data_IF_540177076273
#
_entry.id   IF_540177076273
#
_cell.length_a   1.000
_cell.length_b   1.000
_cell.length_c   1.000
_cell.angle_alpha   90.00
_cell.angle_beta   90.00
_cell.angle_gamma   90.00
#
_symmetry.space_group_name_H-M   'P 1'
#
loop_
_entity.id
_entity.type
_entity.pdbx_description
1 polymer ?
#
# COMPACT_ATOMS: atom_id res chain seq x y z
N UNK A 1 -14.58 4.96 -16.58
CA UNK A 1 -13.87 5.58 -17.49
C UNK A 1 -12.52 6.64 -16.23
N UNK A 2 -11.43 5.96 -17.14
CA UNK A 2 -10.39 7.32 -16.66
C UNK A 2 -10.98 8.45 -16.71
N UNK A 3 -10.47 9.34 -15.87
CA UNK A 3 -10.53 10.49 -16.08
C UNK A 3 -9.67 11.27 -17.52
N UNK A 4 -10.27 12.51 -17.52
CA UNK A 4 -9.73 12.83 -18.95
C UNK A 4 -8.53 13.83 -18.79
N UNK A 5 -7.70 13.96 -19.23
CA UNK A 5 -6.18 14.50 -19.46
C UNK A 5 -6.36 15.89 -18.77
N UNK A 6 -7.35 16.82 -18.97
CA UNK A 6 -7.65 18.10 -18.19
C UNK A 6 -7.83 18.21 -16.46
N UNK A 7 -8.56 17.21 -16.45
CA UNK A 7 -9.40 16.61 -15.18
C UNK A 7 -8.58 16.27 -14.19
N UNK A 8 -7.71 15.12 -14.52
CA UNK A 8 -6.25 14.06 -14.15
C UNK A 8 -5.51 15.49 -13.68
N UNK A 9 -5.08 16.15 -14.63
CA UNK A 9 -4.21 17.40 -14.54
C UNK A 9 -4.26 18.39 -13.04
N UNK A 10 -5.97 18.65 -13.45
CA UNK A 10 -6.23 19.63 -12.28
C UNK A 10 -6.43 18.33 -10.51
N UNK A 11 -6.84 17.58 -10.74
CA UNK A 11 -6.93 16.67 -9.31
C UNK A 11 -5.69 16.54 -8.67
N UNK A 12 -4.14 16.43 -9.91
CA UNK A 12 -3.01 15.61 -9.52
C UNK A 12 -2.46 17.57 -9.25
N UNK A 13 -2.29 18.52 -9.47
CA UNK A 13 -2.17 20.01 -9.10
C UNK A 13 -2.32 20.27 -7.72
N UNK A 14 -4.21 19.94 -7.67
CA UNK A 14 -4.55 20.12 -5.93
C UNK A 14 -4.30 19.02 -5.08
N UNK A 15 -3.49 17.81 -5.42
CA UNK A 15 -2.34 16.59 -4.73
C UNK A 15 -1.30 17.39 -4.21
N UNK A 16 -1.24 18.02 -5.42
CA UNK A 16 0.36 18.30 -5.45
C UNK A 16 0.45 19.55 -4.13
N UNK A 17 -0.70 20.67 -4.20
CA UNK A 17 -1.05 21.79 -3.26
C UNK A 17 -0.94 21.18 -1.96
N UNK A 18 -1.68 20.22 -1.87
CA UNK A 18 -2.35 19.18 -0.52
C UNK A 18 -1.09 19.09 -0.14
N UNK A 19 0.43 18.39 -0.39
CA UNK A 19 0.91 17.55 0.22
C UNK A 19 2.16 19.12 0.75
N UNK A 20 2.35 20.21 -0.23
CA UNK A 20 3.13 21.69 0.11
C UNK A 20 2.36 21.97 1.02
N UNK A 21 1.32 22.35 1.19
CA UNK A 21 0.68 23.44 2.14
C UNK A 21 -0.07 22.84 3.83
N UNK A 22 -0.25 21.14 3.24
CA UNK A 22 -0.97 20.71 4.76
C UNK A 22 0.00 19.02 5.16
N UNK A 23 0.43 18.46 4.17
CA UNK A 23 1.02 17.19 4.53
C UNK A 23 2.51 17.44 5.26
N UNK A 24 3.51 18.35 4.72
CA UNK A 24 4.66 18.37 4.56
C UNK A 24 5.03 19.28 6.06
N UNK A 25 3.90 20.18 6.56
CA UNK A 25 3.93 20.90 7.60
C UNK A 25 3.55 20.26 8.50
N UNK A 26 2.56 18.91 8.19
CA UNK A 26 2.38 18.25 9.46
C UNK A 26 3.01 16.86 9.91
N UNK A 27 4.04 16.90 9.32
CA UNK A 27 5.35 15.61 8.91
C UNK A 27 6.13 15.68 10.73
N UNK A 28 5.68 16.35 11.28
CA UNK A 28 6.82 16.95 12.57
C UNK A 28 5.59 16.07 13.60
N UNK A 29 4.47 16.48 13.99
CA UNK A 29 3.08 16.25 14.65
C UNK A 29 2.97 14.97 13.95
N UNK A 30 2.90 14.10 13.07
CA UNK A 30 2.54 13.02 13.07
C UNK A 30 4.14 12.13 13.64
N UNK A 31 5.21 12.62 13.79
CA UNK A 31 6.45 11.67 14.18
C UNK A 31 5.99 11.86 15.73
N UNK A 32 5.44 12.53 15.93
CA UNK A 32 5.61 12.74 17.65
C UNK A 32 4.64 12.08 18.28
N UNK A 33 3.22 12.40 17.13
CA UNK A 33 2.20 11.72 18.34
C UNK A 33 2.15 10.45 18.07
N UNK A 34 2.56 9.72 16.79
CA UNK A 34 2.16 8.49 16.25
C UNK A 34 1.02 8.62 15.51
N UNK A 35 0.40 9.32 14.98
CA UNK A 35 -0.82 9.61 14.42
C UNK A 35 -1.11 10.57 13.25
N UNK A 36 -2.03 10.35 12.04
CA UNK A 36 -2.35 11.23 11.64
C UNK A 36 -3.15 12.30 11.97
N UNK A 37 -3.15 13.45 12.00
CA UNK A 37 -4.17 14.40 12.52
C UNK A 37 -5.83 14.54 11.80
N UNK A 38 -6.30 14.25 13.02
CA UNK A 38 -8.30 14.18 12.03
C UNK A 38 -8.16 15.00 11.17
N UNK A 39 -7.84 16.20 11.00
CA UNK A 39 -8.66 17.65 10.05
C UNK A 39 -7.87 16.89 8.41
N UNK A 40 -6.33 16.32 8.77
CA UNK A 40 -5.86 15.72 7.18
C UNK A 40 -6.30 14.74 6.74
N UNK A 41 -7.18 13.75 7.45
CA UNK A 41 -7.65 13.03 7.41
C UNK A 41 -9.50 13.32 7.06
N UNK A 42 -9.60 14.38 7.46
CA UNK A 42 -11.17 14.88 7.09
C UNK A 42 -10.62 15.73 5.36
N UNK A 43 -9.21 16.50 5.35
CA UNK A 43 -9.13 17.17 3.83
C UNK A 43 -8.92 16.19 3.02
N UNK A 44 -8.62 14.81 3.03
CA UNK A 44 -8.27 13.74 2.39
C UNK A 44 -9.68 13.23 1.89
N UNK A 45 -10.72 12.87 2.38
CA UNK A 45 -12.08 13.09 2.45
C UNK A 45 -12.41 13.61 1.87
N UNK A 46 -12.37 15.01 1.66
CA UNK A 46 -13.28 16.10 0.78
C UNK A 46 -12.55 16.07 -0.82
N UNK A 47 -11.61 15.80 -0.42
CA UNK A 47 -10.57 15.78 -1.99
C UNK A 47 -10.90 14.06 -2.79
N UNK A 48 -11.17 13.40 -2.09
CA UNK A 48 -12.05 12.07 -2.46
C UNK A 48 -10.88 11.04 -2.65
N UNK A 49 -10.16 11.41 -2.12
CA UNK A 49 -8.66 10.14 -1.95
C UNK A 49 -8.93 8.87 -1.38
N UNK A 50 -9.74 9.15 -0.71
CA UNK A 50 -10.32 7.27 -0.07
C UNK A 50 -10.99 6.39 -1.39
N UNK A 51 -11.40 7.15 -2.39
CA UNK A 51 -12.44 6.56 -3.88
C UNK A 51 -11.70 6.50 -4.65
N UNK A 52 -9.97 7.38 -5.01
CA UNK A 52 -9.40 7.05 -6.45
C UNK A 52 -9.17 5.73 -7.31
N UNK A 53 -10.01 4.81 -6.87
CA UNK A 53 -9.68 3.38 -7.42
C UNK A 53 -11.07 2.29 -7.68
N UNK A 54 -12.06 3.64 -6.85
CA UNK A 54 -13.39 2.98 -7.32
C UNK A 54 -14.18 3.93 -8.06
N UNK A 55 -14.94 2.87 -9.32
CA UNK A 55 -15.85 3.99 -9.88
C UNK A 55 -16.70 4.43 -10.05
N UNK A 56 -16.89 5.60 -10.39
CA UNK A 56 -17.75 6.55 -10.34
C UNK A 56 -19.17 6.20 -9.91
N UNK A 57 -19.64 5.21 -10.41
CA UNK A 57 -21.18 4.24 -10.42
C UNK A 57 -21.27 3.90 -9.06
N UNK A 58 -20.39 3.90 -8.13
CA UNK A 58 -19.81 3.57 -6.59
C UNK A 58 -19.61 4.83 -5.96
N UNK A 59 -19.49 5.83 -6.64
CA UNK A 59 -19.17 7.36 -5.86
C UNK A 59 -17.61 7.59 -5.67
N UNK A 60 -16.90 6.87 -6.43
CA UNK A 60 -15.43 7.28 -6.75
C UNK A 60 -15.03 7.94 -7.44
N UNK A 61 -13.57 8.12 -8.03
CA UNK A 61 -13.04 9.15 -9.08
C UNK A 61 -12.71 8.10 -10.27
N UNK A 62 -12.50 6.97 -10.00
CA UNK A 62 -12.23 6.08 -11.17
C UNK A 62 -11.09 6.04 -11.93
N UNK A 63 -9.91 6.28 -11.00
CA UNK A 63 -8.81 6.50 -12.06
C UNK A 63 -8.25 5.19 -12.29
N UNK A 64 -7.26 5.26 -13.67
CA UNK A 64 -7.01 4.28 -14.06
C UNK A 64 -5.73 4.05 -13.42
N UNK A 65 -4.95 2.62 -13.96
CA UNK A 65 -3.69 2.19 -12.66
C UNK A 65 -2.40 3.18 -13.25
N UNK A 66 -2.25 3.75 -14.14
CA UNK A 66 -1.33 4.72 -15.02
C UNK A 66 -1.72 6.37 -13.72
N UNK A 67 -2.79 6.54 -13.85
CA UNK A 67 -3.26 7.99 -12.77
C UNK A 67 -3.12 7.42 -11.50
N UNK A 68 -3.61 6.73 -11.21
CA UNK A 68 -3.36 6.39 -9.57
C UNK A 68 -1.59 6.02 -9.18
N UNK A 69 -1.22 5.66 -10.29
CA UNK A 69 0.48 5.29 -9.91
C UNK A 69 1.41 7.36 -9.43
N UNK A 70 0.99 8.10 -10.38
CA UNK A 70 0.98 9.18 -10.18
C UNK A 70 0.52 10.06 -9.15
N UNK A 71 -0.59 9.87 -8.58
CA UNK A 71 -1.19 10.43 -7.47
C UNK A 71 0.13 9.59 -6.19
N UNK A 72 0.26 8.43 -6.49
CA UNK A 72 0.71 8.04 -5.43
C UNK A 72 2.31 8.23 -4.99
N UNK A 73 2.70 8.33 -6.44
CA UNK A 73 4.19 8.81 -6.60
C UNK A 73 4.25 10.38 -5.94
N UNK A 74 3.32 11.36 -6.13
CA UNK A 74 3.52 12.80 -5.72
C UNK A 74 2.88 13.21 -4.39
N UNK A 75 2.46 11.31 -3.56
CA UNK A 75 2.08 11.72 -2.16
C UNK A 75 3.27 10.99 -1.51
N UNK A 76 4.31 10.13 -2.27
CA UNK A 76 5.70 10.31 -2.18
C UNK A 76 6.69 10.49 -0.94
N UNK A 77 6.09 11.88 -1.96
CA UNK A 77 6.77 12.98 -1.13
C UNK A 77 6.79 13.82 -0.08
N UNK A 78 6.12 12.75 1.12
CA UNK A 78 5.81 13.09 2.35
C UNK A 78 6.12 11.97 3.20
N UNK A 79 5.59 12.02 4.40
CA UNK A 79 5.75 10.82 5.54
C UNK A 79 4.69 9.66 4.66
N UNK A 80 5.06 8.55 5.00
CA UNK A 80 4.07 7.21 4.66
C UNK A 80 3.21 7.30 5.08
N UNK A 81 2.49 7.68 6.40
CA UNK A 81 1.52 7.47 6.74
C UNK A 81 0.37 8.16 6.37
N UNK A 82 0.46 9.32 5.73
CA UNK A 82 -0.66 9.83 4.89
C UNK A 82 -1.47 9.39 3.64
N UNK A 83 -0.21 8.71 3.08
CA UNK A 83 -0.87 7.75 1.98
C UNK A 83 -1.46 6.53 2.33
N UNK A 84 -0.85 5.92 3.50
CA UNK A 84 -1.45 4.97 4.65
C UNK A 84 -2.51 4.94 5.13
N UNK A 85 -3.27 5.93 5.57
CA UNK A 85 -4.42 6.53 6.25
C UNK A 85 -5.95 5.73 5.23
N UNK A 86 -5.86 5.95 3.64
CA UNK A 86 -6.84 5.51 2.88
C UNK A 86 -5.87 4.55 1.72
N UNK A 87 -4.88 4.43 2.05
CA UNK A 87 -3.79 3.48 0.86
C UNK A 87 -4.90 1.44 1.09
N UNK A 88 -5.47 1.24 2.35
CA UNK A 88 -6.20 -0.35 2.11
C UNK A 88 -7.42 0.22 1.38
N UNK A 89 -8.28 1.57 2.08
CA UNK A 89 -9.43 1.23 0.79
C UNK A 89 -9.16 1.29 -0.69
N UNK A 90 -8.22 1.87 -1.12
CA UNK A 90 -8.28 2.39 -2.49
C UNK A 90 -7.23 0.97 -3.22
N UNK A 91 -6.57 0.41 -2.40
CA UNK A 91 -5.59 -0.83 -2.52
C UNK A 91 -6.58 -2.13 -1.96
N UNK A 92 -5.87 -3.12 -1.16
CA UNK A 92 -5.53 -4.41 -0.50
C UNK A 92 -6.72 -4.54 -0.39
N UNK A 93 -7.53 -3.68 0.59
CA UNK A 93 -9.09 -3.53 1.03
C UNK A 93 -10.43 -4.02 0.65
N UNK A 94 -10.11 -2.86 -0.69
CA UNK A 94 -11.27 -2.67 -1.33
C UNK A 94 -11.54 -3.66 -2.79
N UNK A 95 -10.52 -3.64 -3.08
CA UNK A 95 -9.73 -4.36 -4.63
C UNK A 95 -10.71 -5.55 -4.58
N UNK A 96 -10.75 -6.14 -3.56
CA UNK A 96 -11.26 -7.64 -3.25
C UNK A 96 -12.72 -7.48 -3.78
N UNK A 97 -13.34 -6.71 -3.38
CA UNK A 97 -15.09 -6.36 -3.59
C UNK A 97 -15.28 -6.14 -5.04
N UNK A 98 -14.34 -4.77 -5.07
CA UNK A 98 -14.61 -4.36 -6.54
C UNK A 98 -14.28 -5.42 -7.79
N UNK A 99 -13.52 -6.03 -7.94
CA UNK A 99 -12.57 -7.21 -9.10
C UNK A 99 -13.86 -8.46 -8.51
N UNK A 100 -14.57 -8.91 -7.87
CA UNK A 100 -14.80 -9.87 -7.68
C UNK A 100 -16.37 -10.00 -6.31
N UNK A 101 -16.81 -9.15 -6.08
CA UNK A 101 -17.72 -9.16 -5.31
C UNK A 101 -19.26 -9.47 -5.63
N UNK A 102 -20.16 -9.66 -5.40
CA UNK A 102 -21.61 -9.55 -6.10
C UNK A 102 -21.91 -8.17 -6.44
N UNK A 103 -22.45 -7.90 -7.00
CA UNK A 103 -23.53 -6.49 -7.41
C UNK A 103 -24.38 -6.19 -5.68
N UNK A 104 -24.71 -6.54 -4.96
CA UNK A 104 -25.24 -6.50 -3.64
C UNK A 104 -23.99 -5.86 -3.10
N UNK A 105 -22.93 -6.77 -3.17
CA UNK A 105 -21.18 -6.38 -1.96
C UNK A 105 -20.75 -5.09 -2.29
N UNK A 106 -21.21 -4.88 -3.75
CA UNK A 106 -20.50 -3.43 -5.00
C UNK A 106 -21.25 -2.10 -4.38
N UNK A 107 -22.69 -2.24 -4.27
CA UNK A 107 -23.54 -1.39 -3.74
C UNK A 107 -22.84 -1.40 -2.40
N UNK A 108 -23.41 -2.57 -1.72
CA UNK A 108 -23.36 -1.79 0.06
C UNK A 108 -22.28 -1.47 0.67
N UNK A 109 -21.30 -1.59 0.05
CA UNK A 109 -19.87 -1.45 0.51
C UNK A 109 -18.88 -0.26 -0.28
N UNK A 110 -18.82 -0.40 -1.52
CA UNK A 110 -18.15 0.61 -2.49
C UNK A 110 -18.52 2.22 -2.38
N UNK A 111 -19.77 2.42 -2.04
CA UNK A 111 -19.95 4.20 -1.67
C UNK A 111 -19.17 4.54 -0.61
N UNK A 112 -19.53 3.12 0.73
CA UNK A 112 -18.84 3.92 1.88
C UNK A 112 -17.49 3.81 2.18
N UNK A 113 -16.71 3.33 0.91
CA UNK A 113 -15.34 3.35 1.10
C UNK A 113 -14.92 3.96 0.79
N UNK A 114 -15.50 4.47 -0.91
CA UNK A 114 -14.69 5.59 -1.46
C UNK A 114 -15.21 7.18 -1.36
N UNK A 115 -16.12 6.98 -0.02
CA UNK A 115 -16.55 8.62 0.93
C UNK A 115 -15.28 8.54 2.07
N UNK A 116 -14.99 7.22 2.51
CA UNK A 116 -14.14 7.30 3.80
C UNK A 116 -15.19 7.26 5.04
N UNK A 117 -16.45 7.00 4.90
CA UNK A 117 -17.06 6.60 5.99
C UNK A 117 -16.62 5.34 6.52
N UNK A 118 -16.33 3.93 5.29
CA UNK A 118 -16.09 2.91 5.95
C UNK A 118 -14.51 2.60 5.06
N UNK A 119 -13.42 2.50 6.48
CA UNK A 119 -12.26 2.60 6.65
C UNK A 119 -12.34 0.98 6.83
N UNK A 120 -11.77 -0.03 5.33
CA UNK A 120 -11.50 -1.52 5.08
C UNK A 120 -10.25 -1.45 5.11
N UNK A 121 -9.46 -2.26 5.94
CA UNK A 121 -8.56 -3.40 5.97
C UNK A 121 -8.76 -4.85 5.40
N UNK A 122 -7.32 -5.04 5.27
CA UNK A 122 -7.32 -6.63 4.61
C UNK A 122 -6.29 -7.60 5.64
N UNK A 123 -7.19 -8.62 5.81
CA UNK A 123 -6.78 -9.92 6.83
C UNK A 123 -6.23 -10.72 6.34
N UNK A 124 -5.08 -10.97 5.90
CA UNK A 124 -4.57 -12.08 5.28
C UNK A 124 -3.74 -12.99 5.88
N UNK A 125 -2.62 -12.36 6.73
CA UNK A 125 -1.46 -12.78 7.32
C UNK A 125 -1.53 -13.14 8.32
N UNK A 126 -1.23 -14.45 9.24
CA UNK A 126 -1.36 -14.95 10.33
C UNK A 126 0.20 -15.13 10.94
N UNK A 127 0.49 -15.28 12.63
CA UNK A 127 1.56 -15.17 13.20
C UNK A 127 2.58 -16.39 12.52
N UNK A 128 1.60 -17.43 11.81
CA UNK A 128 2.24 -18.74 11.05
C UNK A 128 2.92 -18.77 9.97
N UNK A 129 1.87 -17.51 9.15
CA UNK A 129 1.49 -17.70 7.32
C UNK A 129 1.64 -16.31 6.66
N UNK A 130 2.81 -15.99 6.57
CA UNK A 130 3.13 -14.74 6.01
C UNK A 130 3.79 -15.16 4.73
N UNK A 131 4.49 -14.80 4.30
CA UNK A 131 5.47 -15.69 2.85
C UNK A 131 4.44 -16.75 2.16
N UNK A 132 4.04 -17.45 3.23
CA UNK A 132 3.21 -18.78 2.57
C UNK A 132 1.92 -18.93 3.04
N UNK A 133 1.09 -17.53 2.64
CA UNK A 133 0.08 -17.07 2.64
C UNK A 133 -1.09 -18.47 2.03
N UNK A 134 -1.13 -19.48 1.90
CA UNK A 134 -1.69 -20.98 1.37
C UNK A 134 -1.45 -21.43 2.66
N UNK A 135 -0.72 -21.43 3.28
CA UNK A 135 -0.68 -21.91 4.53
C UNK A 135 -1.55 -21.38 5.83
N UNK A 136 -2.34 -20.59 5.61
CA UNK A 136 -3.47 -20.05 6.81
C UNK A 136 -4.09 -20.68 7.37
N UNK A 137 -4.33 -20.69 8.72
CA UNK A 137 -5.02 -21.57 9.29
C UNK A 137 -6.48 -20.94 10.00
N UNK A 138 -6.43 -19.94 9.70
CA UNK A 138 -7.89 -19.32 10.35
C UNK A 138 -9.07 -20.54 9.14
N UNK A 139 -9.96 -20.64 10.55
CA UNK A 139 -10.80 -21.40 9.31
C UNK A 139 -12.08 -20.58 9.80
N UNK A 140 -13.30 -21.12 8.90
CA UNK A 140 -14.77 -20.72 8.83
C UNK A 140 -15.70 -22.07 8.61
N UNK A 141 -16.18 -22.38 9.24
CA UNK A 141 -17.33 -23.27 9.45
C UNK A 141 -18.43 -22.84 8.70
N UNK A 142 -19.34 -23.37 8.02
CA UNK A 142 -20.61 -23.01 7.89
C UNK A 142 -21.67 -23.70 9.27
N UNK A 143 -22.43 -22.83 9.86
CA UNK A 143 -23.18 -22.93 10.53
C UNK A 143 -24.86 -22.36 10.48
N UNK A 144 -25.91 -23.52 9.30
CA UNK A 144 -26.77 -22.57 9.19
C UNK A 144 -26.77 -21.90 7.84
N UNK A 145 -27.46 -20.31 7.85
CA UNK A 145 -27.37 -18.91 7.21
C UNK A 145 -25.68 -18.05 7.61
N UNK A 146 -24.83 -18.69 8.61
CA UNK A 146 -23.45 -18.02 9.35
C UNK A 146 -22.29 -18.84 8.69
N UNK A 147 -21.26 -18.53 8.79
CA UNK A 147 -19.79 -18.78 8.95
C UNK A 147 -19.13 -18.40 10.52
N UNK A 148 -19.23 -19.39 10.77
CA UNK A 148 -18.22 -19.35 12.65
C UNK A 148 -16.51 -19.51 12.17
N UNK A 149 -16.41 -17.88 12.67
CA UNK A 149 -14.61 -17.75 12.23
C UNK A 149 -13.95 -18.04 13.01
N UNK A 150 -12.74 -18.71 13.48
CA UNK A 150 -11.99 -18.64 14.28
C UNK A 150 -10.43 -18.42 13.88
N UNK A 151 -9.36 -17.62 14.27
CA UNK A 151 -7.87 -17.66 14.42
C UNK A 151 -7.30 -16.65 14.67
N UNK A 152 -6.37 -15.96 14.40
CA UNK A 152 -5.77 -14.80 14.18
C UNK A 152 -5.02 -14.01 13.33
N UNK A 153 -5.22 -13.03 12.89
CA UNK A 153 -4.49 -12.17 11.87
C UNK A 153 -3.53 -11.19 12.66
N UNK A 154 -2.32 -11.31 11.84
CA UNK A 154 -1.08 -10.32 12.58
C UNK A 154 -0.46 -9.64 11.56
N UNK A 155 -0.21 -8.02 12.31
CA UNK A 155 0.07 -7.19 11.04
C UNK A 155 -0.78 -6.76 10.37
N UNK A 156 -2.26 -6.40 10.86
CA UNK A 156 -3.38 -5.70 10.17
C UNK A 156 -3.23 -4.04 10.30
N UNK A 157 -2.91 -3.79 8.71
CA UNK A 157 -2.33 -1.94 8.69
C UNK A 157 -4.17 -1.73 8.76
N UNK A 158 -4.40 -0.27 9.54
CA UNK A 158 -5.79 0.18 10.07
C UNK A 158 -6.32 0.06 10.84
N UNK A 159 -6.66 -1.27 10.92
CA UNK A 159 -6.83 -2.27 12.33
C UNK A 159 -7.85 -1.67 13.03
N UNK A 160 -7.44 -0.79 13.86
CA UNK A 160 -7.53 -0.06 14.66
C UNK A 160 -8.64 1.37 14.40
N UNK A 161 -9.08 1.55 13.03
CA UNK A 161 -9.73 2.46 12.73
C UNK A 161 -10.47 1.96 11.37
N UNK A 162 -10.28 0.10 11.35
CA UNK A 162 -11.03 -0.01 10.35
C UNK A 162 -12.72 0.08 10.91
N UNK A 163 -13.28 -0.37 10.11
CA UNK A 163 -15.39 -0.82 10.30
C UNK A 163 -15.15 -1.58 9.39
N UNK A 164 -14.44 -2.51 8.80
CA UNK A 164 -15.09 -3.94 7.95
C UNK A 164 -13.04 -4.37 7.78
N UNK A 165 -13.01 -5.62 7.60
CA UNK A 165 -12.20 -6.29 7.30
C UNK A 165 -12.36 -7.20 5.88
N UNK A 166 -11.71 -7.31 4.70
CA UNK A 166 -11.43 -8.53 3.82
C UNK A 166 -10.39 -9.60 4.16
N UNK A 167 -11.37 -10.33 4.95
CA UNK A 167 -10.26 -11.21 5.56
C UNK A 167 -11.09 -12.72 4.81
N UNK A 168 -9.44 -13.15 4.61
CA UNK A 168 -9.25 -14.60 4.00
C UNK A 168 -9.51 -15.52 5.60
N UNK A 169 -9.82 -16.90 5.47
CA UNK A 169 -9.71 -17.62 6.24
C UNK A 169 -10.69 -19.08 5.40
N UNK A 170 -10.18 -20.35 5.60
CA UNK A 170 -10.32 -21.72 5.06
C UNK A 170 -11.80 -22.10 5.59
N UNK A 171 -12.83 -22.44 4.39
CA UNK A 171 -13.27 -22.62 4.34
C UNK A 171 -13.37 -24.20 3.59
N UNK A 172 -12.42 -24.95 3.34
CA UNK A 172 -12.08 -26.20 2.78
C UNK A 172 -10.72 -27.02 3.26
N UNK A 173 -10.46 -27.53 2.10
CA UNK A 173 -9.53 -28.47 2.64
C UNK A 173 -7.86 -27.70 2.28
N UNK A 174 -6.99 -28.20 2.71
CA UNK A 174 -5.84 -27.74 2.83
C UNK A 174 -5.38 -26.92 1.01
N UNK A 175 -4.29 -25.89 1.14
CA UNK A 175 -4.02 -25.42 -0.30
C UNK A 175 -4.81 -23.95 -0.41
N UNK A 176 -4.10 -23.37 -1.71
CA UNK A 176 -4.72 -21.99 -1.83
C UNK A 176 -6.70 -22.72 -2.64
N UNK A 177 -7.29 -23.48 -2.85
CA UNK A 177 -8.48 -23.45 -3.72
C UNK A 177 -9.21 -23.59 -2.04
N UNK A 178 -8.89 -24.31 -0.79
CA UNK A 178 -9.62 -24.35 0.95
C UNK A 178 -9.69 -22.61 1.09
N UNK A 179 -9.33 -21.54 0.49
CA UNK A 179 -9.20 -20.32 1.23
C UNK A 179 -11.00 -19.42 0.34
N UNK A 180 -11.60 -18.60 1.32
CA UNK A 180 -12.50 -18.23 0.83
C UNK A 180 -11.91 -16.61 0.95
N UNK A 181 -12.26 -15.85 0.57
CA UNK A 181 -12.39 -13.91 1.40
C UNK A 181 -13.87 -13.48 1.56
N UNK A 182 -13.83 -12.70 3.04
CA UNK A 182 -15.15 -12.56 3.36
C UNK A 182 -15.04 -11.21 3.73
N UNK A 183 -15.98 -10.15 3.42
CA UNK A 183 -16.34 -8.85 4.10
C UNK A 183 -16.91 -8.78 5.56
N UNK A 184 -16.11 -8.90 6.65
CA UNK A 184 -16.64 -8.82 8.11
C UNK A 184 -16.09 -7.29 8.55
N UNK A 185 -17.66 -7.32 9.04
CA UNK A 185 -17.82 -5.83 9.69
C UNK A 185 -16.76 -6.52 11.07
N UNK A 186 -16.14 -4.68 11.79
CA UNK A 186 -15.07 -4.59 13.14
C UNK A 186 -15.99 -4.74 14.22
N UNK A 187 -17.46 -4.89 14.28
CA UNK A 187 -17.66 -4.83 15.58
C UNK A 187 -18.81 -6.41 15.66
N UNK A 188 -18.24 -6.97 14.73
CA UNK A 188 -18.96 -8.67 14.65
C UNK A 188 -18.84 -8.93 16.47
N UNK A 189 -19.20 -9.66 16.99
CA UNK A 189 -19.18 -10.51 18.10
C UNK A 189 -18.18 -11.47 18.00
N UNK A 190 -17.28 -11.46 18.96
CA UNK A 190 -16.06 -12.63 18.84
C UNK A 190 -14.80 -12.03 18.19
N UNK A 191 -14.95 -10.72 17.99
CA UNK A 191 -13.51 -9.90 17.30
C UNK A 191 -12.79 -9.11 18.40
N UNK A 192 -12.14 -8.90 17.86
CA UNK A 192 -11.20 -8.22 19.26
C UNK A 192 -9.58 -7.50 18.46
N UNK A 193 -9.59 -6.82 19.00
CA UNK A 193 -8.03 -6.15 18.55
C UNK A 193 -6.71 -6.36 19.20
N UNK A 194 -5.69 -7.15 19.30
CA UNK A 194 -4.43 -6.63 19.88
C UNK A 194 -4.20 -4.90 19.93
N UNK A 195 -3.07 -5.01 21.05
CA UNK A 195 -2.33 -3.67 20.95
C UNK A 195 -1.76 -3.21 19.72
N UNK A 196 -1.47 -2.17 19.41
CA UNK A 196 -0.86 -1.37 17.98
C UNK A 196 0.57 -1.54 18.37
N UNK A 197 0.98 -2.02 17.33
CA UNK A 197 2.24 -2.62 17.07
C UNK A 197 3.78 -1.59 17.73
N UNK A 198 4.97 -1.64 18.32
CA UNK A 198 6.04 -0.50 17.97
C UNK A 198 6.30 -1.20 16.65
N UNK A 199 7.01 -0.05 15.54
CA UNK A 199 7.66 -0.34 14.66
C UNK A 199 8.26 0.09 14.34
N UNK A 200 9.46 -0.19 13.28
CA UNK A 200 11.05 0.93 13.29
C UNK A 200 10.82 2.09 12.82
N UNK A 201 9.59 2.09 11.79
CA UNK A 201 8.78 3.53 11.12
C UNK A 201 7.93 3.12 10.58
N UNK A 202 7.42 3.90 9.91
CA UNK A 202 5.53 4.03 9.39
C UNK A 202 4.83 4.71 10.42
N UNK A 203 5.80 5.48 11.22
CA UNK A 203 4.85 6.24 12.35
C UNK A 203 3.72 6.75 12.11
N UNK A 204 2.35 6.67 12.62
CA UNK A 204 1.10 7.11 12.19
C UNK A 204 0.42 6.29 11.51
N UNK A 205 1.27 4.90 10.70
CA UNK A 205 0.02 3.90 10.37
C UNK A 205 0.59 2.58 11.59
N UNK A 206 -1.01 2.68 11.89
CA UNK A 206 -1.37 1.42 13.07
C UNK A 206 -1.13 -0.02 12.58
N UNK A 207 -0.86 -0.86 12.98
CA UNK A 207 -1.00 -2.32 12.31
C UNK A 207 -1.08 -3.02 14.07
N UNK A 208 -2.19 -3.83 14.21
CA UNK A 208 -1.95 -5.15 14.55
C UNK A 208 -3.05 -6.00 15.06
N UNK A 209 -2.91 -7.03 15.70
CA UNK A 209 -3.34 -8.62 15.66
C UNK A 209 -4.96 -8.21 15.79
N UNK A 210 -5.78 -9.15 14.71
CA UNK A 210 -7.29 -9.17 14.73
C UNK A 210 -7.86 -10.68 14.99
N UNK A 211 -8.05 -10.81 16.61
CA UNK A 211 -8.59 -12.03 16.69
C UNK A 211 -9.73 -12.52 16.64
N UNK A 212 -10.12 -13.76 16.29
CA UNK A 212 -11.52 -13.96 15.59
C UNK A 212 -12.13 -15.52 17.01
N UNK A 213 -13.15 -15.11 17.65
CA UNK A 213 -13.37 -16.33 18.55
C UNK A 213 -15.05 -16.84 18.49
N UNK A 214 -14.75 -17.65 17.44
CA UNK A 214 -16.35 -17.65 17.29
C UNK A 214 -17.39 -16.49 16.56
N UNK A 215 -16.47 -15.30 15.97
CA UNK A 215 -17.29 -14.79 15.18
C UNK A 215 -18.38 -15.35 14.11
N UNK A 216 -19.37 -14.95 14.27
CA UNK A 216 -20.34 -15.15 13.34
C UNK A 216 -20.74 -14.52 12.37
N UNK A 217 -20.69 -14.58 10.99
CA UNK A 217 -20.53 -13.64 9.43
C UNK A 217 -21.47 -14.39 8.79
N UNK A 218 -22.46 -13.34 8.32
CA UNK A 218 -23.53 -14.30 7.44
C UNK A 218 -22.38 -14.57 6.16
N UNK A 219 -23.37 -15.79 5.88
CA UNK A 219 -22.87 -16.69 4.51
C UNK A 219 -22.61 -15.89 3.56
N UNK A 220 -23.60 -14.36 2.97
CA UNK A 220 -23.57 -13.39 2.22
C UNK A 220 -22.21 -12.70 2.40
N UNK A 221 -21.49 -12.87 3.12
CA UNK A 221 -20.40 -12.05 3.19
C UNK A 221 -19.42 -12.72 2.78
N UNK A 222 -19.38 -13.89 1.72
CA UNK A 222 -17.83 -14.30 1.04
C UNK A 222 -18.36 -14.00 -0.05
N UNK A 223 -16.97 -12.87 -0.29
CA UNK A 223 -16.63 -12.20 -1.40
C UNK A 223 -17.20 -13.02 -2.86
N UNK A 224 -18.01 -12.47 -3.47
CA UNK A 224 -18.58 -13.46 -5.00
C UNK A 224 -19.32 -14.77 -4.88
N UNK A 225 -20.05 -14.96 -3.24
CA UNK A 225 -21.09 -15.78 -2.90
C UNK A 225 -20.20 -17.12 -3.30
N UNK A 226 -18.86 -17.69 -3.73
CA UNK A 226 -18.33 -18.87 -4.22
C UNK A 226 -17.50 -19.48 -3.20
N UNK A 227 -17.07 -20.38 -2.10
CA UNK A 227 -15.85 -20.45 -0.93
C UNK A 227 -15.13 -20.90 -2.07
N UNK A 228 -13.85 -21.01 -1.74
CA UNK A 228 -12.28 -21.38 -2.32
C UNK A 228 -11.99 -20.70 -3.25
N UNK A 229 -12.04 -19.35 -3.44
CA UNK A 229 -11.87 -18.82 -4.75
C UNK A 229 -11.11 -17.72 -4.26
N UNK A 230 -10.79 -17.01 -2.77
CA UNK A 230 -10.71 -16.36 -1.99
C UNK A 230 -8.98 -15.37 -2.21
N UNK A 231 -8.21 -16.82 -2.33
CA UNK A 231 -6.57 -17.03 -2.87
C UNK A 231 -6.76 -16.24 -3.70
N UNK A 232 -7.40 -16.76 -4.84
CA UNK A 232 -7.07 -15.98 -6.33
C UNK A 232 -7.22 -14.86 -6.16
N UNK A 233 -8.40 -14.14 -5.65
CA UNK A 233 -8.99 -12.78 -5.48
C UNK A 233 -7.99 -11.93 -4.69
N UNK A 234 -7.36 -12.78 -4.04
CA UNK A 234 -6.21 -12.04 -3.01
C UNK A 234 -5.39 -12.01 -3.82
N UNK A 235 -4.39 -12.49 -4.65
CA UNK A 235 -3.16 -12.42 -5.54
C UNK A 235 -3.45 -11.46 -6.60
N UNK A 236 -4.50 -11.15 -7.48
CA UNK A 236 -4.91 -10.28 -8.12
C UNK A 236 -4.86 -8.96 -7.38
N UNK A 237 -5.26 -8.77 -6.57
CA UNK A 237 -5.56 -7.91 -5.44
C UNK A 237 -4.15 -7.14 -4.91
N UNK A 238 -2.89 -8.17 -4.98
CA UNK A 238 -1.81 -7.73 -4.78
C UNK A 238 -1.04 -7.41 -5.66
N UNK A 239 -0.91 -8.12 -7.00
CA UNK A 239 -0.69 -7.48 -8.36
C UNK A 239 -0.86 -5.89 -8.36
N UNK A 240 -2.18 -5.60 -7.84
CA UNK A 240 -2.47 -4.07 -7.65
C UNK A 240 -1.16 -3.21 -7.34
N UNK A 241 -1.28 -4.06 -5.65
CA UNK A 241 -0.51 -3.32 -4.95
C UNK A 241 1.06 -2.71 -5.29
N UNK A 242 1.28 -3.88 -5.70
CA UNK A 242 3.00 -4.13 -6.07
C UNK A 242 3.16 -2.57 -6.50
N UNK A 243 2.11 -2.35 -7.44
CA UNK A 243 2.36 -1.26 -8.49
C UNK A 243 2.37 0.46 -7.72
N UNK A 244 1.46 0.45 -6.99
CA UNK A 244 1.58 1.31 -5.99
C UNK A 244 2.64 1.76 -5.05
N UNK A 245 2.85 0.60 -4.45
CA UNK A 245 4.02 0.25 -3.55
C UNK A 245 5.53 0.58 -4.62
N UNK A 246 5.46 0.16 -5.77
CA UNK A 246 6.53 1.34 -6.57
C UNK A 246 6.45 2.26 -6.81
N UNK A 247 5.18 3.05 -7.18
CA UNK A 247 5.18 4.53 -6.99
C UNK A 247 5.39 5.64 -6.42
N UNK A 248 4.63 4.87 -5.05
CA UNK A 248 5.58 5.55 -3.76
C UNK A 248 6.45 5.23 -3.37
N UNK A 249 7.23 4.56 -3.56
CA UNK A 249 9.19 4.01 -3.10
C UNK A 249 9.62 4.74 -3.84
N UNK A 250 9.25 4.88 -5.43
CA UNK A 250 10.33 6.85 -6.57
C UNK A 250 9.53 8.00 -5.58
N UNK A 251 8.29 8.07 -5.24
CA UNK A 251 7.93 9.49 -4.95
C UNK A 251 9.25 9.53 -3.78
N UNK A 252 9.19 8.44 -2.58
CA UNK A 252 10.09 8.88 -1.71
C UNK A 252 11.50 8.76 -2.05
N UNK A 253 12.24 8.11 -3.00
CA UNK A 253 13.19 8.25 -3.74
C UNK A 253 13.10 9.90 -4.10
N UNK A 254 12.76 9.94 -4.50
CA UNK A 254 12.70 12.18 -5.57
C UNK A 254 12.62 12.81 -4.15
N UNK A 255 11.86 12.49 -3.13
CA UNK A 255 12.11 13.13 -2.32
C UNK A 255 13.35 13.35 -1.07
N UNK A 256 13.81 12.14 -1.04
CA UNK A 256 14.97 11.93 -0.38
C UNK A 256 16.61 12.53 -1.53
N UNK A 257 16.33 12.67 -2.75
CA UNK A 257 17.19 12.96 -3.54
C UNK A 257 17.40 14.87 -3.23
N UNK A 258 16.35 15.27 -3.58
CA UNK A 258 15.39 16.67 -3.76
C UNK A 258 16.50 17.40 -2.17
N UNK A 259 15.58 17.05 -1.16
CA UNK A 259 16.74 17.19 0.17
C UNK A 259 18.34 16.95 0.19
N UNK A 260 18.48 15.60 -0.49
CA UNK A 260 19.69 15.75 -0.49
C UNK A 260 20.68 16.65 -1.25
N UNK A 261 20.33 16.74 -2.41
CA UNK A 261 20.70 17.66 -3.21
C UNK A 261 20.49 19.81 -2.79
N UNK A 262 19.63 19.84 -1.38
CA UNK A 262 19.16 20.98 -1.28
C UNK A 262 20.68 21.09 -0.31
N UNK A 263 21.01 19.98 0.55
CA UNK A 263 21.62 20.59 1.61
C UNK A 263 23.25 19.80 1.31
N UNK A 264 23.31 19.09 0.01
CA UNK A 264 24.87 19.21 -0.88
C UNK A 264 25.18 20.90 -1.25
N UNK A 265 24.08 21.40 -1.45
CA UNK A 265 24.59 23.24 -2.16
C UNK A 265 25.03 23.38 -1.03
N UNK A 266 24.34 23.56 0.30
CA UNK A 266 23.97 24.70 1.32
C UNK A 266 25.32 24.39 2.64
N UNK A 267 25.72 23.05 2.54
CA UNK A 267 26.68 22.37 3.69
C UNK A 267 28.39 22.58 3.07
N UNK A 268 28.88 23.18 3.86
CA UNK A 268 30.11 23.63 3.69
C UNK A 268 31.23 22.64 4.59
N UNK A 269 31.87 22.19 3.31
CA UNK A 269 33.64 21.64 4.39
C UNK A 269 34.14 21.25 3.93
N UNK A 270 35.55 22.01 4.19
CA UNK A 270 36.87 22.01 3.72
C UNK A 270 37.55 23.38 2.82
N UNK A 271 36.36 24.45 3.13
CA UNK A 271 35.98 25.75 2.64
C UNK A 271 35.28 25.74 1.34
N UNK A 272 34.45 24.88 0.63
CA UNK A 272 33.34 24.82 -0.32
C UNK A 272 32.13 24.05 0.22
N UNK A 273 31.18 24.18 -0.53
CA UNK A 273 30.11 23.19 -0.70
C UNK A 273 30.30 21.76 -0.97
N UNK A 274 29.18 20.63 -0.02
CA UNK A 274 29.68 19.54 -0.09
C UNK A 274 29.75 19.16 -1.83
N UNK A 275 28.71 19.58 -2.55
CA UNK A 275 27.72 19.11 -3.64
C UNK A 275 29.33 18.99 -5.04
N UNK A 276 30.39 20.02 -4.31
CA UNK A 276 31.70 20.26 -5.17
C UNK A 276 32.48 19.09 -5.11
N UNK A 277 31.76 17.55 -3.79
CA UNK A 277 33.00 16.76 -4.16
C UNK A 277 32.42 15.40 -5.02
N UNK A 278 33.05 15.24 -5.61
CA UNK A 278 33.07 13.81 -6.75
C UNK A 278 32.23 12.28 -6.18
N UNK A 279 32.82 11.84 -4.75
CA UNK A 279 32.02 11.50 -4.10
C UNK A 279 30.87 11.26 -3.14
N UNK A 280 29.84 12.70 -3.69
CA UNK A 280 28.99 13.34 -3.31
C UNK A 280 28.15 12.97 -4.30
N UNK A 281 28.94 13.87 -5.35
CA UNK A 281 28.32 13.80 -7.24
C UNK A 281 28.00 12.34 -7.42
N UNK A 282 29.04 11.18 -7.05
CA UNK A 282 28.42 10.10 -7.68
C UNK A 282 27.42 9.33 -6.84
N UNK A 283 27.53 9.46 -5.53
CA UNK A 283 26.20 9.70 -5.10
C UNK A 283 24.71 10.00 -5.17
N UNK A 284 24.61 11.02 -5.93
CA UNK A 284 23.66 11.81 -6.36
C UNK A 284 23.11 11.22 -7.95
N UNK A 285 24.17 10.72 -8.54
CA UNK A 285 23.91 10.80 -10.17
C UNK A 285 23.22 9.15 -10.01
N UNK A 286 24.41 8.11 -9.35
CA UNK A 286 23.52 6.90 -8.96
C UNK A 286 21.56 6.96 -8.26
N UNK A 287 21.49 7.95 -7.34
CA UNK A 287 20.38 8.01 -6.96
C UNK A 287 19.24 8.02 -7.99
N UNK A 288 19.43 9.08 -8.84
CA UNK A 288 19.07 9.72 -9.64
C UNK A 288 18.90 8.80 -11.18
N UNK A 289 19.80 7.91 -11.38
CA UNK A 289 19.85 7.21 -12.39
C UNK A 289 18.92 5.86 -11.95
N UNK A 290 18.98 5.39 -10.87
CA UNK A 290 17.60 4.59 -10.08
C UNK A 290 16.89 5.10 -10.20
N UNK A 291 16.29 5.93 -9.65
CA UNK A 291 14.86 6.60 -9.67
C UNK A 291 14.33 6.51 -11.14
N UNK A 292 14.84 7.41 -12.18
CA UNK A 292 14.56 7.18 -13.34
C UNK A 292 14.21 5.54 -13.81
N UNK A 293 14.92 5.03 -13.64
CA UNK A 293 15.27 3.16 -14.39
C UNK A 293 13.53 3.11 -13.60
N UNK A 294 13.46 2.83 -12.46
CA UNK A 294 12.35 2.58 -11.27
C UNK A 294 10.77 3.20 -12.11
N UNK A 295 10.87 4.66 -12.31
CA UNK A 295 9.62 5.35 -12.94
C UNK A 295 9.47 4.95 -14.39
N UNK A 296 10.20 4.47 -14.90
CA UNK A 296 9.87 3.75 -16.43
C UNK A 296 9.53 2.63 -16.44
N UNK A 297 10.04 1.70 -15.35
CA UNK A 297 9.52 0.58 -14.93
C UNK A 297 7.77 0.06 -14.98
N UNK A 298 7.63 1.70 -13.67
CA UNK A 298 6.11 1.96 -12.63
C UNK A 298 5.17 2.29 -14.05
N UNK A 299 5.71 3.22 -14.91
CA UNK A 299 4.86 3.81 -16.17
C UNK A 299 4.83 2.51 -16.85
N UNK A 300 5.59 1.75 -17.30
CA UNK A 300 5.20 1.01 -18.50
C UNK A 300 4.35 -0.18 -18.17
N UNK A 301 4.96 -0.78 -16.43
CA UNK A 301 3.40 -1.69 -16.30
C UNK A 301 2.80 -1.30 -15.47
N UNK A 302 1.81 0.25 -15.25
CA UNK A 302 0.86 0.48 -15.03
C UNK A 302 -0.03 0.55 -16.91
N UNK A 303 0.95 1.10 -17.66
CA UNK A 303 -0.03 1.01 -18.93
C UNK A 303 -0.11 0.02 -19.67
N UNK A 304 0.61 -1.19 -19.03
CA UNK A 304 0.19 -2.55 -19.78
C UNK A 304 -1.24 -3.11 -18.59
N UNK A 305 -0.91 -2.60 -17.77
CA UNK A 305 -2.35 -3.19 -16.68
C UNK A 305 -3.35 -2.22 -17.13
N UNK A 306 -3.46 -1.19 -17.33
CA UNK A 306 -4.70 -0.15 -17.85
C UNK A 306 -5.44 -0.93 -19.29
N UNK A 307 -4.42 -1.54 -20.27
CA UNK A 307 -4.19 -2.53 -21.37
C UNK A 307 -5.11 -3.56 -21.19
N UNK A 308 -4.80 -4.60 -20.28
CA UNK A 308 -5.98 -5.71 -19.99
C UNK A 308 -7.12 -5.56 -20.26
N UNK A 309 -7.67 -6.87 -20.37
CA UNK A 309 -8.96 -7.02 -20.01
C UNK A 309 -9.47 -6.69 -18.83
N UNK A 310 -10.38 -5.79 -18.31
CA UNK A 310 -10.77 -5.90 -16.83
C UNK A 310 -11.51 -7.36 -16.21
N UNK A 311 -10.36 -7.56 -15.28
CA UNK A 311 -11.25 -8.77 -14.37
C UNK A 311 -10.10 -10.00 -14.55
N UNK A 312 -9.74 -10.09 -15.64
CA UNK A 312 -8.98 -10.70 -16.05
C UNK A 312 -7.09 -11.05 -16.08
N UNK A 313 -6.85 -11.91 -15.46
CA UNK A 313 -5.09 -12.26 -14.96
C UNK A 313 -4.47 -11.52 -16.31
N UNK A 314 -3.44 -11.56 -16.28
CA UNK A 314 -2.56 -11.58 -16.91
C UNK A 314 -1.29 -12.15 -16.51
N UNK A 315 -0.24 -12.80 -16.77
CA UNK A 315 0.94 -13.47 -16.40
C UNK A 315 1.88 -12.67 -16.90
N UNK A 316 2.19 -12.04 -18.22
CA UNK A 316 2.74 -11.11 -18.23
C UNK A 316 3.42 -9.93 -17.37
N UNK A 317 1.80 -8.77 -17.04
CA UNK A 317 1.65 -7.87 -15.93
C UNK A 317 1.82 -8.34 -14.96
N UNK A 318 1.55 -9.64 -14.08
CA UNK A 318 1.74 -9.81 -12.70
C UNK A 318 3.05 -10.32 -12.28
N UNK A 319 3.75 -10.76 -13.49
CA UNK A 319 5.43 -10.91 -13.24
C UNK A 319 6.16 -9.41 -13.80
N UNK A 320 5.96 -8.66 -14.09
CA UNK A 320 5.94 -7.46 -14.28
C UNK A 320 5.82 -6.38 -12.81
N UNK A 321 4.93 -6.10 -12.67
CA UNK A 321 4.65 -6.15 -11.65
C UNK A 321 5.59 -6.46 -10.24
N UNK A 322 5.76 -8.00 -10.25
CA UNK A 322 6.89 -8.17 -9.46
C UNK A 322 8.10 -8.23 -9.54
N UNK A 323 8.69 -7.41 -11.07
CA UNK A 323 10.16 -7.29 -11.19
C UNK A 323 10.19 -5.68 -10.66
N UNK A 324 9.26 -4.67 -10.90
CA UNK A 324 8.88 -3.23 -10.79
C UNK A 324 8.99 -3.39 -9.64
N UNK A 325 8.40 -3.99 -8.19
CA UNK A 325 8.00 -3.90 -6.92
C UNK A 325 9.35 -3.97 -6.25
N UNK A 326 10.11 -5.27 -7.48
CA UNK A 326 11.27 -5.50 -6.70
C UNK A 326 12.58 -4.51 -6.02
N UNK A 327 12.29 -3.94 -7.55
CA UNK A 327 13.65 -2.75 -7.82
C UNK A 327 13.15 -1.90 -7.39
N UNK A 328 12.11 -1.22 -7.26
CA UNK A 328 11.71 -0.13 -6.59
C UNK A 328 11.85 0.11 -5.51
N UNK A 329 11.44 -1.19 -4.52
CA UNK A 329 11.49 -0.86 -3.58
C UNK A 329 12.75 -1.23 -2.43
N UNK A 330 13.73 -2.21 -3.13
CA UNK A 330 15.06 -2.34 -3.09
C UNK A 330 16.38 -0.95 -3.61
N UNK A 331 15.65 -0.13 -4.73
CA UNK A 331 16.35 0.72 -5.08
C UNK A 331 15.58 2.25 -3.92
N UNK A 332 15.02 2.26 -3.48
CA UNK A 332 14.83 3.06 -2.18
C UNK A 332 15.63 3.12 -1.09
N UNK A 333 15.55 1.96 -0.79
CA UNK A 333 16.56 1.50 0.25
C UNK A 333 18.06 2.18 0.27
N UNK A 334 18.39 1.88 -1.07
CA UNK A 334 19.66 2.47 -1.36
C UNK A 334 19.91 4.07 -1.71
N UNK A 335 18.77 4.43 -1.90
CA UNK A 335 18.56 5.90 -2.13
C UNK A 335 18.54 6.30 -0.61
N UNK A 336 17.93 5.93 0.50
CA UNK A 336 18.06 6.22 1.62
C UNK A 336 18.78 5.79 2.45
N UNK A 337 19.55 5.39 2.37
CA UNK A 337 21.10 5.24 2.61
C UNK A 337 22.42 6.58 2.49
N UNK A 338 22.20 6.38 1.07
CA UNK A 338 22.81 7.63 0.41
C UNK A 338 22.67 9.13 1.18
N UNK A 339 21.69 9.29 0.92
CA UNK A 339 20.98 10.76 1.58
C UNK A 339 21.03 10.62 3.01
N UNK A 340 21.25 9.44 4.03
CA UNK A 340 21.84 9.59 5.48
C UNK A 340 23.21 10.07 4.98
N UNK A 341 24.03 9.12 4.12
CA UNK A 341 25.26 9.62 4.09
C UNK A 341 25.85 10.76 3.55
N UNK A 342 24.97 11.13 3.04
CA UNK A 342 25.13 12.95 2.18
C UNK A 342 25.15 14.06 3.18
N UNK A 343 24.04 13.65 4.06
CA UNK A 343 23.87 14.39 5.07
C UNK A 343 24.57 14.22 6.52
N UNK A 344 25.88 13.65 6.56
CA UNK A 344 26.49 13.08 7.49
C UNK A 344 25.49 12.86 8.93
N UNK A 345 26.67 13.47 9.84
CA UNK A 345 25.74 13.03 11.61
C UNK A 345 24.03 14.12 11.52
N UNK A 346 24.39 15.13 10.74
CA UNK A 346 22.93 15.47 10.66
C UNK A 346 21.66 14.74 9.92
N UNK A 347 21.75 13.57 9.29
CA UNK A 347 21.25 12.64 8.57
C UNK A 347 20.52 11.20 9.65
N UNK A 348 21.45 11.84 10.72
CA UNK A 348 21.17 10.62 12.08
C UNK A 348 20.47 11.62 12.97
N UNK A 349 19.95 12.65 13.13
CA UNK A 349 19.12 13.61 13.78
C UNK A 349 17.95 13.66 13.08
N UNK A 350 16.92 13.74 13.90
CA UNK A 350 15.42 13.29 13.56
C UNK A 350 15.24 14.86 12.77
N UNK A 351 15.60 16.15 13.16
CA UNK A 351 15.48 17.24 12.70
C UNK A 351 15.45 17.53 11.26
N UNK A 352 16.10 16.16 11.23
CA UNK A 352 16.41 15.92 9.46
C UNK A 352 15.97 14.96 8.79
N UNK A 353 15.04 14.80 7.49
CA UNK A 353 13.76 13.73 7.17
C UNK A 353 14.77 12.62 7.11
N UNK A 354 15.73 13.03 6.43
CA UNK A 354 16.46 11.57 5.66
C UNK A 354 16.60 10.27 7.07
N UNK A 355 16.37 10.24 8.17
CA UNK A 355 16.19 9.42 9.22
C UNK A 355 15.05 8.77 9.04
N UNK A 356 14.30 9.52 9.33
CA UNK A 356 12.87 9.12 8.97
C UNK A 356 12.39 8.35 7.83
N UNK A 357 13.00 8.99 6.55
CA UNK A 357 12.57 7.87 5.25
C UNK A 357 13.02 6.47 5.40
N UNK A 358 14.42 6.76 5.79
CA UNK A 358 15.49 5.59 6.02
C UNK A 358 14.84 4.43 6.08
N UNK A 359 14.23 4.80 8.03
CA UNK A 359 13.10 3.72 8.89
C UNK A 359 11.98 3.05 7.59
N UNK A 360 11.40 4.02 7.31
CA UNK A 360 9.86 3.91 6.83
C UNK A 360 10.27 3.08 5.41
N UNK A 361 11.36 3.26 4.96
CA UNK A 361 11.04 3.00 3.50
C UNK A 361 12.08 0.92 3.76
N UNK A 362 12.00 0.78 4.71
CA UNK A 362 12.61 -0.50 5.11
C UNK A 362 10.98 -1.66 4.95
N UNK A 363 10.46 -0.97 5.32
CA UNK A 363 9.15 -2.12 5.25
C UNK A 363 8.86 -2.23 4.01
N UNK A 364 8.90 -1.39 2.48
CA UNK A 364 8.57 -2.00 1.50
C UNK A 364 9.13 -3.09 1.11
N UNK A 365 10.48 -3.52 1.59
CA UNK A 365 10.53 -4.67 1.00
C UNK A 365 10.34 -5.67 1.68
N UNK A 366 9.36 -5.53 2.92
CA UNK A 366 8.93 -6.84 3.65
C UNK A 366 7.87 -7.46 3.31
N UNK A 367 6.98 -6.38 3.18
CA UNK A 367 5.23 -6.36 3.18
C UNK A 367 4.59 -6.62 1.34
N UNK A 368 3.50 -7.17 0.98
CA UNK A 368 2.95 -7.50 -0.27
C UNK A 368 4.10 -8.01 -1.10
N UNK A 369 4.96 -8.76 -0.28
CA UNK A 369 5.42 -10.49 -0.41
C UNK A 369 6.85 -9.81 -0.53
N UNK A 370 7.89 -10.15 0.23
CA UNK A 370 9.07 -9.87 0.33
C UNK A 370 10.02 -9.95 -0.84
N UNK A 371 11.44 -9.29 -1.24
CA UNK A 371 11.96 -9.37 -1.97
C UNK A 371 12.19 -10.57 -2.68
N UNK A 372 12.56 -11.75 -1.86
CA UNK A 372 12.86 -13.14 -2.07
C UNK A 372 11.25 -13.71 -2.51
N UNK A 373 10.01 -13.24 -2.32
CA UNK A 373 9.07 -13.96 -2.76
C UNK A 373 8.77 -13.65 -4.24
N UNK A 374 9.12 -12.11 -4.35
CA UNK A 374 9.35 -11.30 -6.07
C UNK A 374 9.94 -12.11 -6.71
N UNK A 375 11.12 -12.47 -6.12
CA UNK A 375 12.04 -13.43 -7.33
C UNK A 375 11.47 -14.54 -7.39
N UNK A 376 10.79 -15.28 -6.49
CA UNK A 376 10.45 -16.57 -6.83
C UNK A 376 8.96 -17.11 -7.91
N UNK A 377 8.47 -16.07 -7.72
CA UNK A 377 7.46 -15.29 -8.67
C UNK A 377 7.60 -15.14 -10.18
N UNK A 378 8.57 -14.49 -10.42
CA UNK A 378 9.45 -13.43 -11.27
C UNK A 378 9.88 -15.21 -12.28
N UNK A 379 10.95 -15.89 -11.49
CA UNK A 379 11.68 -17.29 -11.74
C UNK A 379 10.37 -18.30 -11.93
N UNK A 380 9.35 -18.19 -11.35
CA UNK A 380 8.43 -19.39 -11.91
C UNK A 380 7.82 -18.73 -12.77
N UNK A 381 7.89 -17.61 -13.36
CA UNK A 381 6.90 -17.35 -14.65
C UNK A 381 8.22 -17.33 -15.57
N UNK A 382 9.47 -17.31 -15.87
CA UNK A 382 10.27 -17.32 -16.69
C UNK A 382 10.69 -19.24 -16.81
N UNK A 383 10.54 -20.02 -16.13
CA UNK A 383 10.44 -21.20 -16.26
C UNK A 383 9.20 -22.15 -16.38
N UNK A 384 7.92 -21.39 -16.81
CA UNK A 384 7.28 -21.97 -17.39
C UNK A 384 7.18 -22.11 -18.97
N UNK A 385 6.85 -23.30 -18.89
CA UNK A 385 6.94 -24.12 -20.65
C UNK A 385 5.54 -23.57 -21.00
#
# INVERSE_FOLDING_TARGET
MALDQESFALLRASVQRFIDERLKPAEDTLEETDDVPAEIVADMKEMGLFGISIPENYGGIGLSMSQECDVVYDLGHTAFAFRSVFGTNVGIGSQGILMDGTEEQKQQYLPRIASGELIISFALTEPNAGSDAASLQTKAELDGDHYVINGTKRFITNAPRAGAFTLMARTGGAGASGISSFIVPADTPGISLGKPDKKMGQRGTKTCDVVLENARVPAANIIGGVPGVGFKTAMKVLDRGRLHLSALACGMAHRLITDAVAYAKERKQFGKPIGDFQLIQGMLADSQAELYAGLSMVRDCAQRYDAKPAGKSDPEVSMLASCTKMFCTEMVGRVADRAVQIHGGAGYIAEYKAERFYRDVRLLRLYEGTTQIQQLIIAKQLLRD
#
